data_IF_779168089095
#
_entry.id   IF_779168089095
#
_cell.length_a   1.000
_cell.length_b   1.000
_cell.length_c   1.000
_cell.angle_alpha   90.00
_cell.angle_beta   90.00
_cell.angle_gamma   90.00
#
_symmetry.space_group_name_H-M   'P 1'
#
loop_
_entity.id
_entity.type
_entity.pdbx_description
1 polymer ?
#
# COMPACT_ATOMS: atom_id res chain seq x y z
N UNK A 1 -30.76 27.36 63.09
CA UNK A 1 -30.36 26.00 62.84
C UNK A 1 -31.19 25.46 61.44
N UNK A 2 -30.97 24.84 60.98
CA UNK A 2 -30.94 24.59 59.58
C UNK A 2 -30.78 25.42 57.69
N UNK A 3 -30.16 25.95 57.64
CA UNK A 3 -29.53 26.34 56.39
C UNK A 3 -27.65 26.67 56.59
N UNK A 4 -27.42 26.31 57.44
CA UNK A 4 -25.45 26.57 57.19
C UNK A 4 -25.13 24.88 57.11
N UNK A 5 -25.48 24.20 56.76
CA UNK A 5 -25.03 22.69 56.29
C UNK A 5 -24.88 22.57 54.76
N UNK A 6 -25.74 23.01 53.62
CA UNK A 6 -25.63 23.13 52.48
C UNK A 6 -24.88 23.60 51.55
N UNK A 7 -23.74 24.42 51.95
CA UNK A 7 -22.53 24.75 51.31
C UNK A 7 -21.48 23.65 51.22
N UNK A 8 -21.31 22.80 52.80
CA UNK A 8 -19.77 21.47 52.17
C UNK A 8 -20.14 20.29 51.60
N UNK A 9 -20.85 20.26 50.60
CA UNK A 9 -20.99 19.43 49.63
C UNK A 9 -20.49 19.27 48.02
N UNK A 10 -19.44 20.69 48.09
CA UNK A 10 -18.41 21.05 46.87
C UNK A 10 -17.12 21.01 46.91
N UNK A 11 -16.32 20.98 47.60
CA UNK A 11 -15.03 20.40 47.97
C UNK A 11 -14.74 19.26 48.51
N UNK A 12 -14.49 17.84 47.53
CA UNK A 12 -13.45 17.12 47.74
C UNK A 12 -13.93 15.79 47.02
N UNK A 13 -13.68 16.57 45.84
CA UNK A 13 -13.32 15.30 44.87
C UNK A 13 -11.70 15.40 44.59
N UNK A 14 -11.12 13.80 45.12
CA UNK A 14 -10.46 13.56 45.72
C UNK A 14 -9.73 13.83 44.50
N UNK A 15 -8.16 14.33 44.41
CA UNK A 15 -7.71 13.93 42.91
C UNK A 15 -7.04 12.99 42.20
N UNK A 16 -7.47 11.71 42.75
CA UNK A 16 -7.34 10.42 42.21
C UNK A 16 -8.60 10.37 41.28
N UNK A 17 -10.06 10.73 41.80
CA UNK A 17 -10.97 10.46 41.04
C UNK A 17 -10.92 11.14 40.03
N UNK A 18 -10.52 12.36 40.06
CA UNK A 18 -10.04 13.38 38.77
C UNK A 18 -9.54 12.38 37.54
N UNK A 19 -8.48 11.98 37.96
CA UNK A 19 -7.37 11.76 37.37
C UNK A 19 -7.79 10.14 36.74
N UNK A 20 -9.01 9.24 37.53
CA UNK A 20 -9.53 8.39 36.63
C UNK A 20 -10.84 8.66 36.22
N UNK A 21 -11.39 9.96 35.83
CA UNK A 21 -12.22 10.03 34.94
C UNK A 21 -11.70 10.37 33.78
N UNK A 22 -10.69 11.20 33.71
CA UNK A 22 -9.29 11.38 32.98
C UNK A 22 -8.99 10.38 32.31
N UNK A 23 -8.39 9.73 32.62
CA UNK A 23 -7.83 8.37 32.38
C UNK A 23 -9.35 7.33 31.35
N UNK A 24 -9.92 7.47 31.98
CA UNK A 24 -11.68 6.38 31.56
C UNK A 24 -12.07 7.35 30.01
N UNK A 25 -12.10 8.64 30.23
CA UNK A 25 -11.99 9.37 28.95
C UNK A 25 -10.78 9.50 27.94
N UNK A 26 -9.90 9.15 28.47
CA UNK A 26 -8.81 9.09 27.41
C UNK A 26 -8.67 7.29 26.34
N UNK A 27 -9.49 6.54 27.60
CA UNK A 27 -9.35 5.38 26.81
C UNK A 27 -10.65 5.13 26.24
N UNK A 28 -11.49 6.30 26.22
CA UNK A 28 -12.92 6.16 25.65
C UNK A 28 -12.48 6.40 24.17
N UNK A 29 -11.49 7.50 23.78
CA UNK A 29 -11.04 7.44 22.36
C UNK A 29 -10.92 6.11 21.61
N UNK A 30 -11.61 5.96 20.98
CA UNK A 30 -11.39 4.97 19.48
C UNK A 30 -10.80 5.56 18.96
N UNK A 31 -9.42 5.61 18.23
CA UNK A 31 -8.49 5.68 17.00
C UNK A 31 -9.93 5.72 16.10
N UNK A 32 -10.45 7.04 15.41
CA UNK A 32 -11.03 7.40 14.66
C UNK A 32 -9.90 6.95 13.31
N UNK A 33 -9.94 5.83 12.87
CA UNK A 33 -9.59 6.09 11.21
C UNK A 33 -10.52 6.44 10.49
N UNK A 34 -9.91 7.47 9.94
CA UNK A 34 -10.58 8.39 8.82
C UNK A 34 -11.21 7.71 7.46
N UNK A 35 -11.83 6.91 7.47
CA UNK A 35 -12.52 6.14 6.29
C UNK A 35 -13.54 7.42 5.47
N UNK A 36 -13.49 7.29 3.89
CA UNK A 36 -14.40 8.05 3.06
C UNK A 36 -15.71 7.51 3.56
N UNK A 37 -16.27 8.85 4.10
CA UNK A 37 -18.13 8.09 4.72
C UNK A 37 -19.01 7.77 3.39
N UNK A 38 -18.73 8.40 2.23
CA UNK A 38 -19.10 7.98 0.87
C UNK A 38 -19.09 6.34 0.32
N UNK A 39 -17.55 5.94 1.23
CA UNK A 39 -17.58 4.32 0.73
C UNK A 39 -16.83 3.54 2.08
N UNK A 40 -17.00 3.58 2.78
CA UNK A 40 -16.82 3.41 3.91
C UNK A 40 -16.01 1.95 3.96
N UNK A 41 -16.18 1.00 3.21
CA UNK A 41 -15.51 -0.01 2.73
C UNK A 41 -14.67 -0.26 1.68
N UNK A 42 -14.52 1.06 0.74
CA UNK A 42 -13.71 1.05 -0.44
C UNK A 42 -12.17 1.46 0.41
N UNK A 43 -11.53 0.37 -0.84
CA UNK A 43 -10.02 0.51 -0.42
C UNK A 43 -9.18 0.01 -1.85
N UNK A 44 -7.82 0.04 -1.97
CA UNK A 44 -6.80 -0.19 -3.00
C UNK A 44 -6.27 -0.84 -2.04
N UNK A 45 -6.20 -2.79 -2.72
CA UNK A 45 -5.36 -3.86 -2.87
C UNK A 45 -3.96 -3.55 -3.02
N UNK A 46 -2.50 -4.10 -3.03
CA UNK A 46 -1.62 -3.81 -2.94
C UNK A 46 -1.66 -5.68 -3.09
N UNK A 47 -1.35 -6.12 -4.06
CA UNK A 47 -0.97 -7.75 -3.59
C UNK A 47 0.09 -7.40 -4.60
N UNK A 48 1.18 -8.47 -3.92
CA UNK A 48 2.44 -8.90 -4.23
C UNK A 48 2.76 -10.43 -4.00
N UNK A 49 2.80 -10.72 -5.33
CA UNK A 49 2.74 -12.00 -5.95
C UNK A 49 4.38 -12.38 -6.04
N UNK A 50 5.19 -13.41 -5.00
CA UNK A 50 6.38 -13.95 -5.46
C UNK A 50 6.51 -15.02 -6.59
N UNK A 51 6.86 -15.03 -7.74
CA UNK A 51 6.29 -15.88 -8.60
C UNK A 51 7.33 -17.23 -8.80
N UNK A 52 8.94 -16.63 -8.59
CA UNK A 52 9.85 -17.78 -8.60
C UNK A 52 11.02 -17.41 -7.86
N UNK A 53 11.95 -17.52 -7.64
CA UNK A 53 13.32 -17.68 -6.84
C UNK A 53 14.68 -17.14 -7.98
N UNK A 54 15.46 -16.09 -7.35
CA UNK A 54 16.58 -16.06 -8.80
C UNK A 54 17.90 -16.34 -7.71
N UNK A 55 18.87 -16.48 -8.18
CA UNK A 55 19.88 -16.65 -7.32
C UNK A 55 20.02 -15.62 -5.88
N UNK A 56 20.08 -14.50 -6.40
CA UNK A 56 19.94 -13.48 -5.36
C UNK A 56 18.87 -12.69 -4.57
N UNK A 57 17.65 -13.51 -4.99
CA UNK A 57 16.50 -12.44 -4.86
C UNK A 57 14.95 -13.64 -5.05
N UNK A 58 14.03 -12.60 -6.05
CA UNK A 58 13.31 -13.33 -6.17
C UNK A 58 12.33 -12.59 -7.62
N UNK A 59 11.73 -13.24 -8.17
CA UNK A 59 10.59 -12.26 -9.24
C UNK A 59 9.16 -12.16 -8.80
N UNK A 60 8.88 -11.07 -8.81
CA UNK A 60 7.60 -10.56 -7.86
C UNK A 60 6.64 -10.06 -9.05
N UNK A 61 5.31 -10.05 -9.05
CA UNK A 61 4.28 -9.52 -9.79
C UNK A 61 3.21 -8.64 -8.29
N UNK A 62 3.30 -7.57 -8.89
CA UNK A 62 2.45 -6.15 -7.89
C UNK A 62 1.24 -6.33 -8.73
N UNK A 63 0.58 -6.24 -8.08
CA UNK A 63 -1.38 -6.10 -8.97
C UNK A 63 -1.61 -4.96 -7.82
N UNK A 64 -2.47 -3.78 -8.39
CA UNK A 64 -2.85 -2.57 -7.61
C UNK A 64 -4.19 -3.09 -8.17
N UNK A 65 -5.17 -3.05 -6.97
CA UNK A 65 -6.73 -3.38 -7.24
C UNK A 65 -7.51 -2.05 -6.76
N UNK A 66 -8.26 -1.52 -7.39
CA UNK A 66 -9.13 -0.78 -7.13
C UNK A 66 -10.20 -0.74 -6.60
N UNK A 67 -10.41 -1.72 -5.45
CA UNK A 67 -11.99 -2.04 -4.91
C UNK A 67 -13.10 -1.09 -4.34
N UNK A 68 -12.63 0.55 -4.58
CA UNK A 68 -13.66 1.74 -4.22
C UNK A 68 -14.53 1.59 -5.08
N UNK A 69 -16.11 1.93 -5.10
CA UNK A 69 -17.07 2.13 -5.80
C UNK A 69 -17.53 2.99 -7.18
N UNK A 70 -16.98 4.40 -6.14
CA UNK A 70 -16.94 5.12 -7.48
C UNK A 70 -15.72 6.32 -7.58
N UNK A 71 -14.72 6.03 -6.89
CA UNK A 71 -13.27 6.79 -6.93
C UNK A 71 -12.43 6.26 -7.77
N UNK A 72 -12.23 6.95 -9.27
CA UNK A 72 -10.92 6.60 -9.93
C UNK A 72 -9.72 6.99 -9.20
N UNK A 73 -8.71 6.39 -9.72
CA UNK A 73 -6.87 7.02 -10.20
C UNK A 73 -6.99 7.57 -11.43
N UNK A 74 -7.10 8.86 -11.46
CA UNK A 74 -7.05 9.30 -12.58
C UNK A 74 -5.49 9.68 -12.82
N UNK A 75 -5.41 10.84 -13.95
CA UNK A 75 -4.10 10.70 -14.24
C UNK A 75 -3.57 12.16 -13.37
N UNK A 76 -2.38 12.24 -13.09
CA UNK A 76 -1.35 11.39 -13.83
C UNK A 76 -0.72 10.05 -13.57
N UNK A 77 -1.56 9.54 -12.39
CA UNK A 77 -1.57 8.52 -12.32
C UNK A 77 -1.53 7.79 -10.66
N UNK A 78 -1.30 6.60 -10.90
CA UNK A 78 -0.44 6.18 -9.17
C UNK A 78 0.84 5.96 -8.84
N UNK A 79 1.28 6.71 -8.19
CA UNK A 79 2.73 6.52 -8.13
C UNK A 79 2.66 5.71 -6.49
N UNK A 80 3.47 4.61 -6.21
CA UNK A 80 3.60 3.86 -5.49
C UNK A 80 5.47 3.45 -4.50
N UNK A 81 5.49 3.99 -3.56
CA UNK A 81 6.50 3.72 -3.00
C UNK A 81 6.66 2.42 -1.71
N UNK A 82 7.59 1.95 -1.23
CA UNK A 82 7.95 1.39 -0.41
C UNK A 82 9.07 1.59 0.05
N UNK A 83 9.71 0.74 1.37
CA UNK A 83 10.69 0.91 2.34
C UNK A 83 11.30 -0.68 2.01
N UNK A 84 12.69 -0.98 1.52
CA UNK A 84 13.00 -2.48 1.83
C UNK A 84 13.38 -2.76 2.71
N UNK A 85 12.91 -4.09 3.64
CA UNK A 85 13.51 -4.52 4.57
C UNK A 85 14.88 -4.43 5.00
N UNK A 86 15.66 -4.68 4.12
CA UNK A 86 17.26 -4.99 4.32
C UNK A 86 18.03 -4.04 2.88
N UNK A 87 18.89 -4.50 2.14
CA UNK A 87 19.45 -4.08 1.07
C UNK A 87 19.06 -4.23 -0.18
N UNK A 88 18.06 -4.63 -0.38
CA UNK A 88 17.05 -5.31 -1.52
C UNK A 88 17.81 -3.95 -2.70
N UNK A 89 17.64 -4.24 -3.85
CA UNK A 89 17.75 -3.59 -4.96
C UNK A 89 16.20 -3.95 -6.50
N UNK A 90 16.86 -3.60 -6.96
CA UNK A 90 15.62 -3.52 -8.26
C UNK A 90 16.54 -3.99 -9.53
N UNK A 91 16.28 -5.09 -9.85
CA UNK A 91 17.41 -5.60 -11.07
C UNK A 91 16.51 -5.31 -12.55
N UNK A 92 15.46 -5.21 -12.53
CA UNK A 92 14.66 -5.40 -13.52
C UNK A 92 12.94 -4.78 -13.49
N UNK A 93 12.35 -4.39 -14.14
CA UNK A 93 11.06 -3.81 -13.94
C UNK A 93 10.59 -4.02 -15.42
N UNK A 94 9.20 -4.82 -15.89
CA UNK A 94 8.22 -4.39 -16.86
C UNK A 94 6.59 -3.90 -16.78
N UNK A 95 6.11 -3.37 -17.41
CA UNK A 95 4.74 -2.26 -17.24
C UNK A 95 4.87 -1.00 -16.10
N UNK A 96 5.87 -1.61 -15.19
CA UNK A 96 6.05 -0.25 -14.57
C UNK A 96 7.48 0.52 -14.67
N UNK A 97 7.93 1.47 -13.99
CA UNK A 97 9.18 1.92 -13.80
C UNK A 97 9.59 2.52 -12.33
N UNK A 98 10.65 2.50 -12.05
CA UNK A 98 11.50 3.43 -10.89
C UNK A 98 11.40 4.89 -11.03
N UNK A 99 10.93 5.56 -10.80
CA UNK A 99 11.11 6.74 -10.99
C UNK A 99 12.56 7.81 -10.87
N UNK A 100 13.64 7.04 -10.19
CA UNK A 100 14.42 7.30 -9.89
C UNK A 100 16.18 6.02 -9.36
N UNK A 101 17.03 5.81 -10.37
CA UNK A 101 17.58 4.65 -9.72
C UNK A 101 18.26 4.81 -8.83
N UNK A 102 18.35 6.16 -8.32
CA UNK A 102 19.45 6.47 -6.94
C UNK A 102 21.44 5.68 -6.80
N UNK A 103 21.65 5.66 -5.91
CA UNK A 103 23.18 5.47 -5.83
C UNK A 103 23.72 4.12 -6.22
N UNK A 104 23.82 3.58 -7.21
CA UNK A 104 24.25 2.55 -7.38
C UNK A 104 25.76 2.06 -7.43
N UNK A 105 26.44 2.96 -7.26
CA UNK A 105 27.79 2.60 -7.59
C UNK A 105 28.98 1.39 -7.22
N UNK A 106 27.89 0.85 -5.80
CA UNK A 106 28.24 -0.32 -5.52
C UNK A 106 28.34 -1.32 -6.33
N UNK A 107 27.81 -1.27 -7.87
CA UNK A 107 27.88 -2.65 -8.41
C UNK A 107 28.90 -2.17 -9.43
N UNK A 108 29.84 -3.05 -9.79
CA UNK A 108 30.80 -2.90 -11.01
C UNK A 108 30.87 -3.71 -12.33
N UNK A 109 29.56 -3.82 -12.58
CA UNK A 109 29.04 -5.13 -13.68
C UNK A 109 27.24 -4.36 -13.91
N UNK A 110 27.25 -5.45 -13.96
CA UNK A 110 25.41 -5.09 -14.23
C UNK A 110 24.71 -4.41 -13.42
N UNK A 111 24.18 -2.99 -13.74
CA UNK A 111 23.93 -2.46 -12.84
C UNK A 111 22.41 -2.81 -12.77
N UNK A 112 21.68 -2.50 -11.13
CA UNK A 112 20.26 -2.41 -11.31
C UNK A 112 19.53 -1.23 -11.37
N UNK A 113 18.20 -1.83 -11.85
CA UNK A 113 17.06 -0.52 -12.35
C UNK A 113 16.87 0.43 -11.42
N UNK A 114 17.22 -0.05 -10.11
CA UNK A 114 17.03 1.00 -9.22
C UNK A 114 17.59 0.46 -8.14
N UNK A 115 18.77 1.22 -6.73
CA UNK A 115 19.01 0.87 -5.65
C UNK A 115 18.79 1.86 -4.87
N UNK A 116 17.46 2.72 -4.65
CA UNK A 116 16.95 3.41 -3.69
C UNK A 116 16.49 2.23 -2.87
N UNK A 117 17.10 2.60 -1.19
CA UNK A 117 16.24 1.78 -0.10
C UNK A 117 14.68 2.14 -0.12
N UNK A 118 14.41 3.15 -0.57
CA UNK A 118 12.82 3.72 -0.84
C UNK A 118 12.30 4.12 -2.05
N UNK A 119 12.04 3.29 -3.02
CA UNK A 119 11.72 3.24 -4.55
C UNK A 119 10.71 3.66 -4.42
N UNK A 120 10.33 5.13 -5.61
CA UNK A 120 8.99 5.38 -6.27
C UNK A 120 8.41 4.65 -7.36
N UNK A 121 7.45 4.26 -7.89
CA UNK A 121 7.37 3.33 -8.76
C UNK A 121 6.23 4.24 -9.60
N UNK A 122 5.99 4.19 -10.67
CA UNK A 122 5.08 4.09 -11.93
C UNK A 122 4.18 3.63 -12.75
N UNK A 123 3.59 3.48 -13.16
CA UNK A 123 3.33 2.79 -14.56
C UNK A 123 3.55 3.30 -15.89
N UNK A 124 4.21 2.31 -16.78
CA UNK A 124 4.48 2.93 -17.86
C UNK A 124 2.83 3.80 -18.39
N UNK A 125 3.46 4.18 -19.91
CA UNK A 125 2.36 4.46 -20.80
C UNK A 125 2.12 4.03 -21.85
N UNK A 126 0.68 4.37 -22.39
CA UNK A 126 -0.10 3.28 -23.68
C UNK A 126 1.03 3.93 -24.86
N UNK A 127 1.26 2.58 -25.53
CA UNK A 127 2.41 2.39 -26.57
C UNK A 127 3.69 2.18 -26.38
N UNK A 128 3.82 1.57 -24.99
CA UNK A 128 4.93 0.59 -24.64
C UNK A 128 5.13 -0.64 -25.41
N UNK A 129 6.59 -0.80 -25.61
CA UNK A 129 6.87 -2.10 -26.72
C UNK A 129 5.71 -2.89 -25.86
N UNK A 130 5.78 -4.46 -26.56
CA UNK A 130 4.76 -5.59 -26.33
C UNK A 130 5.86 -6.61 -25.28
N UNK A 131 7.53 -5.91 -25.31
CA UNK A 131 8.24 -6.90 -24.71
C UNK A 131 8.75 -6.32 -23.30
N UNK A 132 8.04 -5.06 -22.82
CA UNK A 132 7.69 -4.34 -21.72
C UNK A 132 7.17 -4.22 -21.34
N UNK A 133 5.68 -4.92 -21.74
CA UNK A 133 4.08 -4.88 -20.98
C UNK A 133 3.88 -6.45 -20.37
N UNK A 134 2.98 -6.45 -19.40
CA UNK A 134 2.54 -7.18 -18.62
C UNK A 134 0.95 -7.03 -18.38
N UNK A 135 0.29 -7.88 -18.18
CA UNK A 135 -1.21 -7.92 -18.17
C UNK A 135 -1.90 -6.40 -16.97
N UNK A 136 -2.30 -6.11 -17.47
CA UNK A 136 -3.54 -4.81 -16.65
C UNK A 136 -2.01 -3.96 -16.53
N UNK A 137 -0.96 -3.44 -17.45
CA UNK A 137 -0.21 -2.51 -17.20
C UNK A 137 -0.59 -1.41 -18.27
N UNK A 138 0.59 -0.20 -18.37
CA UNK A 138 0.98 0.53 -18.70
C UNK A 138 -0.13 1.82 -19.43
N UNK A 139 -0.84 2.06 -18.71
CA UNK A 139 -2.22 2.84 -18.54
C UNK A 139 -1.96 4.56 -18.37
N UNK A 140 -0.33 4.48 -17.90
CA UNK A 140 -0.08 6.00 -17.00
C UNK A 140 -0.65 5.79 -15.84
N UNK A 141 -0.90 4.66 -15.25
CA UNK A 141 -1.10 5.22 -13.98
C UNK A 141 -2.17 4.94 -13.27
N UNK A 142 -3.60 5.08 -14.40
CA UNK A 142 -4.92 4.79 -14.53
C UNK A 142 -5.65 3.45 -13.87
N UNK A 143 -6.64 3.65 -13.38
CA UNK A 143 -6.83 2.41 -12.02
C UNK A 143 -8.93 3.20 -12.29
N UNK A 144 -9.53 2.37 -12.94
CA UNK A 144 -10.89 2.65 -12.75
C UNK A 144 -11.66 1.84 -11.02
N UNK A 145 -12.79 2.36 -10.53
CA UNK A 145 -13.51 1.71 -9.55
C UNK A 145 -13.75 0.43 -9.91
N UNK A 146 -13.96 -0.44 -9.54
CA UNK A 146 -13.75 -1.97 -9.68
C UNK A 146 -15.76 -2.48 -9.59
N UNK A 147 -16.20 -0.81 -9.58
CA UNK A 147 -18.01 -1.09 -9.38
C UNK A 147 -18.55 -0.88 -10.39
N UNK A 148 -17.31 0.36 -11.27
CA UNK A 148 -18.31 1.05 -12.49
C UNK A 148 -17.33 0.19 -13.71
N UNK A 149 -16.27 -0.11 -13.61
CA UNK A 149 -15.93 -0.92 -14.53
C UNK A 149 -14.29 -1.88 -13.74
N UNK A 150 -14.76 -3.33 -13.85
CA UNK A 150 -13.80 -4.41 -13.08
C UNK A 150 -12.76 -4.19 -14.14
N UNK A 151 -12.92 -4.25 -15.48
CA UNK A 151 -11.85 -4.84 -16.29
C UNK A 151 -10.54 -3.60 -16.46
N UNK A 152 -11.03 -2.41 -15.68
CA UNK A 152 -9.63 -1.35 -16.07
C UNK A 152 -9.11 -1.01 -14.77
N UNK A 153 -10.24 -1.82 -13.37
CA UNK A 153 -10.27 -1.75 -11.95
C UNK A 153 -8.55 -2.60 -11.43
N UNK A 154 -7.67 -2.45 -12.19
CA UNK A 154 -6.63 -2.89 -11.94
C UNK A 154 -5.05 -2.65 -12.84
N UNK A 155 -3.95 -2.21 -11.73
CA UNK A 155 -2.50 -2.29 -12.39
C UNK A 155 -1.80 -2.85 -11.97
N UNK A 156 -1.02 -3.52 -13.32
CA UNK A 156 0.20 -4.45 -12.89
C UNK A 156 1.64 -4.30 -13.09
N UNK A 157 2.68 -4.20 -12.30
CA UNK A 157 4.09 -4.23 -12.80
C UNK A 157 4.70 -5.66 -12.06
N UNK A 158 5.69 -6.10 -13.15
CA UNK A 158 6.76 -6.97 -12.62
C UNK A 158 7.80 -6.24 -11.98
N UNK A 159 8.69 -7.03 -11.52
CA UNK A 159 9.95 -6.67 -11.16
C UNK A 159 10.92 -7.81 -10.56
N UNK A 160 12.00 -7.82 -10.42
CA UNK A 160 13.31 -8.47 -10.02
C UNK A 160 14.15 -8.23 -8.78
N UNK A 161 13.61 -8.94 -7.89
CA UNK A 161 14.29 -8.39 -6.73
C UNK A 161 15.33 -8.84 -6.26
N UNK A 162 17.19 -8.11 -6.30
CA UNK A 162 17.86 -8.80 -5.74
C UNK A 162 18.48 -8.36 -4.46
N UNK A 163 19.76 -8.86 -3.88
CA UNK A 163 19.95 -9.10 -2.62
C UNK A 163 18.90 -9.41 -1.54
N UNK A 164 18.36 -10.18 -1.86
CA UNK A 164 16.73 -10.82 -1.20
C UNK A 164 17.10 -12.25 -0.76
N UNK A 165 16.17 -12.95 -0.16
CA UNK A 165 16.06 -13.30 0.73
C UNK A 165 15.42 -14.81 -0.66
N UNK A 166 16.19 -15.69 -0.79
CA UNK A 166 15.71 -16.82 -2.02
C UNK A 166 14.78 -17.98 -1.37
N UNK A 167 14.47 -18.03 0.12
CA UNK A 167 13.23 -18.66 0.64
C UNK A 167 12.05 -17.64 1.48
N UNK A 168 10.84 -19.07 1.54
CA UNK A 168 10.11 -18.27 1.97
C UNK A 168 10.26 -18.07 3.72
N UNK A 169 11.41 -18.34 4.11
CA UNK A 169 11.74 -18.14 5.43
C UNK A 169 12.94 -16.85 5.69
N UNK A 170 13.66 -16.94 4.50
CA UNK A 170 14.95 -15.50 4.49
C UNK A 170 14.06 -14.66 3.56
N UNK A 171 12.83 -14.54 2.69
CA UNK A 171 12.73 -13.00 2.71
C UNK A 171 11.91 -12.45 3.77
N UNK A 172 12.01 -11.13 3.36
CA UNK A 172 11.30 -9.84 4.07
C UNK A 172 10.49 -8.88 3.43
N UNK A 173 9.11 -8.97 3.90
CA UNK A 173 8.16 -7.59 3.28
C UNK A 173 8.66 -6.28 3.30
N UNK A 174 8.37 -5.67 2.08
CA UNK A 174 8.76 -4.23 2.62
C UNK A 174 7.60 -3.69 3.46
N UNK A 175 8.22 -2.30 3.70
CA UNK A 175 7.35 -2.01 4.98
C UNK A 175 6.94 -0.52 4.84
N UNK A 176 5.87 0.61 5.08
CA UNK A 176 6.16 1.92 4.73
C UNK A 176 5.87 2.32 3.39
N UNK A 177 4.48 0.90 3.04
CA UNK A 177 4.08 1.21 1.32
C UNK A 177 3.55 2.98 1.70
N UNK A 178 3.76 3.62 0.15
CA UNK A 178 3.05 4.92 0.07
C UNK A 178 2.38 4.77 -1.29
N UNK A 179 0.85 4.87 -1.55
CA UNK A 179 0.09 5.16 -2.83
C UNK A 179 0.45 6.62 -2.92
N UNK A 180 0.21 7.12 -3.70
CA UNK A 180 -0.01 8.50 -4.21
C UNK A 180 -0.62 8.64 -5.46
N UNK A 181 -2.00 9.56 -5.71
CA UNK A 181 -2.12 9.57 -6.83
C UNK A 181 -4.01 9.18 -6.84
N UNK A 182 -4.42 10.45 -7.60
CA UNK A 182 -3.85 12.13 -7.99
C UNK A 182 -3.62 13.04 -7.24
N UNK A 183 -3.51 12.20 -6.07
CA UNK A 183 -3.16 13.32 -4.70
C UNK A 183 -3.17 12.72 -3.14
N UNK A 184 -2.32 13.62 -2.64
CA UNK A 184 -2.39 12.44 -0.69
C UNK A 184 -4.04 12.33 -0.74
N UNK A 185 -3.72 11.40 0.10
CA UNK A 185 -4.91 11.16 0.84
C UNK A 185 -5.39 9.63 0.93
N UNK A 186 -4.47 8.72 0.30
CA UNK A 186 -4.27 7.34 1.30
C UNK A 186 -3.22 6.95 1.88
N UNK A 187 -4.04 6.08 2.88
CA UNK A 187 -3.09 5.89 4.14
C UNK A 187 -2.80 4.28 3.66
N UNK A 188 -1.52 3.45 3.42
CA UNK A 188 -0.97 1.88 3.27
C UNK A 188 -1.25 1.47 4.99
N UNK A 189 -1.39 0.02 5.24
CA UNK A 189 -1.15 -0.54 6.18
C UNK A 189 0.08 -1.43 6.29
N UNK A 190 0.59 -2.28 7.50
CA UNK A 190 1.63 -3.07 7.02
C UNK A 190 1.17 -4.07 5.95
N UNK A 191 2.01 -5.11 5.30
CA UNK A 191 2.11 -6.00 4.09
C UNK A 191 1.83 -7.38 5.42
N UNK A 192 0.66 -7.86 4.77
CA UNK A 192 0.15 -8.82 5.50
C UNK A 192 0.33 -10.17 4.48
N UNK A 193 0.87 -11.01 5.62
CA UNK A 193 1.15 -12.61 4.55
C UNK A 193 -0.18 -13.38 4.22
N UNK A 194 -0.87 -13.79 3.02
CA UNK A 194 -2.13 -14.37 2.64
C UNK A 194 -1.63 -15.50 1.97
N UNK A 195 -2.66 -16.08 2.06
CA UNK A 195 -2.78 -17.35 0.83
C UNK A 195 -2.21 -17.24 -0.44
N UNK A 196 -1.05 -18.06 -0.53
CA UNK A 196 -0.81 -17.75 -2.20
C UNK A 196 -1.85 -17.50 -3.70
N UNK A 197 -1.68 -16.86 -3.81
CA UNK A 197 -2.41 -16.59 -4.98
C UNK A 197 -2.60 -17.73 -6.20
N UNK A 198 -3.10 -18.10 -6.72
CA UNK A 198 -3.37 -19.51 -8.27
C UNK A 198 -3.33 -18.38 -9.53
N UNK A 199 -3.02 -19.02 -10.63
CA UNK A 199 -3.15 -18.13 -11.64
C UNK A 199 -3.55 -19.37 -12.78
N UNK A 200 -5.09 -19.38 -13.47
CA UNK A 200 -5.02 -20.36 -14.46
C UNK A 200 -4.68 -19.68 -15.79
N UNK A 201 -4.05 -20.72 -16.45
CA UNK A 201 -4.02 -20.50 -18.02
C UNK A 201 -4.62 -20.06 -18.64
N UNK A 202 -5.19 -19.28 -19.72
CA UNK A 202 -5.82 -18.71 -20.79
C UNK A 202 -6.40 -20.07 -21.18
N UNK A 203 -6.30 -20.78 -21.76
CA UNK A 203 -6.68 -22.17 -21.90
C UNK A 203 -7.08 -23.47 -20.90
N UNK A 204 -6.96 -22.60 -19.68
CA UNK A 204 -7.78 -23.67 -18.14
C UNK A 204 -7.37 -24.38 -18.61
N UNK A 205 -6.02 -25.02 -18.77
CA UNK A 205 -5.94 -26.50 -18.40
C UNK A 205 -4.70 -26.76 -17.40
N UNK A 206 -4.11 -25.62 -16.77
CA UNK A 206 -3.22 -25.36 -16.41
C UNK A 206 -3.37 -24.59 -14.97
N UNK A 207 -3.16 -24.79 -14.04
CA UNK A 207 -2.74 -23.82 -12.68
C UNK A 207 -1.65 -23.59 -11.66
N UNK A 208 -1.20 -22.74 -11.94
CA UNK A 208 -0.03 -21.94 -11.54
C UNK A 208 0.21 -21.62 -10.06
N UNK A 209 1.00 -21.19 -8.70
CA UNK A 209 0.13 -20.32 -8.19
C UNK A 209 1.88 -19.64 -7.69
N UNK A 210 1.62 -18.37 -6.69
CA UNK A 210 2.96 -17.95 -6.48
C UNK A 210 3.37 -19.10 -5.23
N UNK A 211 4.96 -18.46 -5.26
CA UNK A 211 5.81 -19.31 -3.80
C UNK A 211 4.79 -18.54 -2.26
N UNK A 212 4.94 -17.03 -2.33
CA UNK A 212 4.09 -16.33 -1.38
C UNK A 212 3.38 -15.24 -2.15
N UNK A 213 2.15 -14.82 -1.30
CA UNK A 213 1.73 -13.66 -1.36
C UNK A 213 1.42 -12.90 -0.30
N UNK A 214 1.73 -11.81 -0.45
CA UNK A 214 0.99 -10.87 0.18
C UNK A 214 0.21 -9.48 0.23
N UNK A 215 -0.36 -8.84 1.20
CA UNK A 215 -1.55 -7.64 0.54
C UNK A 215 -1.40 -6.99 1.56
N UNK A 216 -0.96 -5.42 0.93
CA UNK A 216 -1.14 -4.42 1.63
C UNK A 216 -2.55 -3.33 1.22
N UNK A 217 -3.16 -3.06 2.29
CA UNK A 217 -4.44 -2.12 2.12
C UNK A 217 -4.20 -0.86 2.58
N UNK A 218 -4.50 0.15 1.39
CA UNK A 218 -4.84 1.39 1.53
C UNK A 218 -5.82 2.08 1.25
N UNK A 219 -6.59 2.93 2.68
CA UNK A 219 -7.61 3.28 2.39
C UNK A 219 -7.61 4.87 2.50
N UNK A 220 -8.59 5.51 1.71
CA UNK A 220 -8.25 6.92 1.57
C UNK A 220 -9.18 7.32 2.45
N UNK A 221 -8.54 8.62 3.10
CA UNK A 221 -9.30 9.40 3.90
C UNK A 221 -9.36 11.08 3.42
N UNK A 222 -10.36 11.73 3.74
CA UNK A 222 -10.61 12.83 2.85
C UNK A 222 -9.80 13.73 3.46
N UNK A 223 -9.64 13.73 5.24
CA UNK A 223 -8.70 14.53 6.28
C UNK A 223 -7.54 14.84 5.55
N UNK A 224 -6.91 13.61 4.89
CA UNK A 224 -5.33 13.57 4.20
C UNK A 224 -5.33 14.37 3.67
N UNK A 225 -6.24 14.29 1.96
CA UNK A 225 -6.65 14.63 0.93
C UNK A 225 -6.76 16.61 1.06
N UNK A 226 -7.38 16.99 1.89
CA UNK A 226 -8.18 17.87 2.42
C UNK A 226 -7.65 18.62 3.71
N UNK A 227 -6.08 19.13 3.71
CA UNK A 227 -5.74 19.84 5.17
C UNK A 227 -6.57 20.93 5.86
N UNK A 228 -7.21 21.49 4.87
CA UNK A 228 -8.21 22.45 5.46
C UNK A 228 -9.35 22.27 4.83
N UNK A 229 -10.48 21.61 5.60
CA UNK A 229 -11.48 21.46 5.23
C UNK A 229 -12.50 22.91 4.97
N UNK A 230 -12.98 22.96 3.27
CA UNK A 230 -13.79 24.27 2.89
C UNK A 230 -15.21 23.84 3.93
N UNK A 231 -15.79 25.72 4.68
CA UNK A 231 -16.25 25.02 5.11
C UNK A 231 -17.71 25.39 3.99
#
# INVERSE_FOLDING_TARGET
MELFWRIKALTQLNGVAIFVVILVFCLSFNSTDAYDALDPNGNITVKWDVMSWTADGYVAVVTIFNFQKYRHIELPGWKMGWTWAKKEVIWSMMGGQATEQGDCSRFKGNIPHCCKKNPTIVDLLPGTPYNQQIANCCKGGVISSWVQDPANAASSFQLSVGQAGTSNKTVRLPKNFTLLGPGPGYTCGPAKLVKPSKFTTADRRRVTQALMTWNVTCTYSQFLAQKTPTC
#
